data_IF_276291308832
#
_entry.id   IF_276291308832
#
_cell.length_a   1.000
_cell.length_b   1.000
_cell.length_c   1.000
_cell.angle_alpha   90.00
_cell.angle_beta   90.00
_cell.angle_gamma   90.00
#
_symmetry.space_group_name_H-M   'P 1'
#
loop_
_entity.id
_entity.type
_entity.pdbx_description
1 polymer ?
#
# COMPACT_ATOMS: atom_id res chain seq x y z
N UNK A 1 -11.95 10.00 19.45
CA UNK A 1 -11.11 10.26 18.38
C UNK A 1 -10.37 11.06 17.84
N UNK A 2 -8.66 11.23 18.42
CA UNK A 2 -8.02 12.25 17.47
C UNK A 2 -7.92 12.58 16.39
N UNK A 3 -8.27 13.48 15.55
CA UNK A 3 -8.46 13.77 14.36
C UNK A 3 -7.47 12.98 13.65
N UNK A 4 -7.75 12.36 12.36
CA UNK A 4 -7.20 11.55 11.47
C UNK A 4 -6.18 12.44 10.74
N UNK A 5 -4.88 11.85 10.73
CA UNK A 5 -3.72 12.73 10.29
C UNK A 5 -3.37 11.81 9.61
N UNK A 6 -3.40 11.78 8.09
CA UNK A 6 -3.05 10.63 6.99
C UNK A 6 -1.36 10.33 7.00
N UNK A 7 -0.92 11.81 7.45
CA UNK A 7 0.89 11.74 7.65
C UNK A 7 1.22 10.98 8.48
N UNK A 8 0.27 10.88 9.90
CA UNK A 8 0.58 10.28 11.21
C UNK A 8 0.50 8.95 11.03
N UNK A 9 -0.53 8.16 10.05
CA UNK A 9 -0.59 6.72 10.09
C UNK A 9 0.05 5.96 9.01
N UNK A 10 1.46 5.10 9.59
CA UNK A 10 2.47 4.56 8.89
C UNK A 10 1.45 3.51 7.91
N UNK A 11 0.27 3.14 7.96
CA UNK A 11 -0.50 2.49 6.55
C UNK A 11 -0.77 3.22 5.44
N UNK A 12 -0.52 4.56 5.55
CA UNK A 12 -0.66 5.55 4.54
C UNK A 12 0.59 5.06 3.50
N UNK A 13 2.08 5.13 4.31
CA UNK A 13 3.22 5.29 3.25
C UNK A 13 3.33 3.51 2.83
N UNK A 14 2.50 2.41 3.51
CA UNK A 14 2.52 1.02 2.56
C UNK A 14 1.09 1.37 1.55
N UNK A 15 0.40 2.12 1.89
CA UNK A 15 -0.05 1.94 0.33
C UNK A 15 0.16 2.58 -0.50
N UNK A 16 0.99 3.73 -0.32
CA UNK A 16 1.35 4.87 -1.22
C UNK A 16 2.64 3.44 -2.06
N UNK A 17 3.51 2.85 -1.81
CA UNK A 17 4.70 1.61 -1.89
C UNK A 17 3.62 0.90 -2.62
N UNK A 18 2.32 0.16 -2.04
CA UNK A 18 1.71 -0.77 -2.93
C UNK A 18 1.16 -0.42 -4.14
N UNK A 19 0.67 1.30 -4.34
CA UNK A 19 0.15 1.32 -5.49
C UNK A 19 1.14 2.30 -6.21
N UNK A 20 2.29 2.21 -6.04
CA UNK A 20 3.81 2.33 -6.55
C UNK A 20 4.08 0.70 -7.54
N UNK A 21 4.01 -0.17 -6.57
CA UNK A 21 4.52 -1.62 -7.28
C UNK A 21 3.29 -2.04 -8.74
N UNK A 22 1.89 -1.62 -7.99
CA UNK A 22 0.74 -2.18 -9.10
C UNK A 22 0.98 -1.95 -10.08
N UNK A 23 1.21 -0.30 -10.37
CA UNK A 23 1.14 0.83 -11.47
C UNK A 23 2.43 0.44 -12.12
N UNK A 24 3.69 -0.41 -11.77
CA UNK A 24 4.72 -1.28 -12.50
C UNK A 24 4.70 -2.24 -13.09
N UNK A 25 3.49 -3.37 -12.02
CA UNK A 25 3.51 -4.44 -12.50
C UNK A 25 2.46 -4.99 -13.48
N UNK A 26 1.59 -4.03 -13.30
CA UNK A 26 -0.19 -3.97 -14.00
C UNK A 26 -0.54 -5.80 -13.43
N UNK A 27 -0.59 -5.50 -12.04
CA UNK A 27 -1.19 -6.76 -11.95
C UNK A 27 -2.50 -6.57 -10.81
N UNK A 28 -2.94 -7.61 -10.62
CA UNK A 28 -3.96 -7.36 -9.66
C UNK A 28 -3.77 -7.33 -8.07
N UNK A 29 -4.32 -6.70 -7.29
CA UNK A 29 -3.88 -6.48 -5.85
C UNK A 29 -3.50 -7.56 -4.72
N UNK A 30 -4.48 -8.90 -5.28
CA UNK A 30 -3.95 -9.93 -4.11
C UNK A 30 -2.92 -10.90 -5.29
N UNK A 31 -2.68 -11.09 -6.54
CA UNK A 31 -1.07 -10.43 -6.97
C UNK A 31 -0.06 -10.19 -6.09
N UNK A 32 -0.39 -8.71 -6.21
CA UNK A 32 0.60 -7.88 -5.55
C UNK A 32 0.78 -8.19 -4.15
N UNK A 33 0.00 -8.19 -3.42
CA UNK A 33 -0.22 -8.85 -1.77
C UNK A 33 0.54 -10.26 -1.69
N UNK A 34 0.24 -11.42 -2.45
CA UNK A 34 1.04 -12.35 -2.34
C UNK A 34 2.34 -12.35 -2.65
N UNK A 35 3.21 -11.34 -3.66
CA UNK A 35 4.69 -11.23 -3.85
C UNK A 35 5.24 -10.83 -2.51
N UNK A 36 4.33 -9.67 -1.86
CA UNK A 36 5.28 -8.44 -0.73
C UNK A 36 4.88 -9.12 0.25
N UNK A 37 4.37 -10.68 0.78
CA UNK A 37 4.32 -11.02 1.94
C UNK A 37 5.50 -12.60 1.81
N UNK A 38 5.96 -12.90 0.91
CA UNK A 38 6.80 -14.11 0.44
C UNK A 38 8.11 -13.14 0.31
#
# INVERSE_FOLDING_TARGET
LPPYSPDLNPIEKKWAQAKSIRRKLRCDPYELFQKLIT
#
